data_IF_570108434026
#
_entry.id   IF_570108434026
#
_cell.length_a   1.000
_cell.length_b   1.000
_cell.length_c   1.000
_cell.angle_alpha   90.00
_cell.angle_beta   90.00
_cell.angle_gamma   90.00
#
_symmetry.space_group_name_H-M   'P 1'
#
loop_
_entity.id
_entity.type
_entity.pdbx_description
1 polymer ?
#
# COMPACT_ATOMS: atom_id res chain seq x y z
N UNK A 1 -15.71 9.72 -8.98
CA UNK A 1 -15.33 10.96 -8.68
C UNK A 1 -15.64 11.84 -9.64
N UNK A 2 -16.31 13.09 -8.79
CA UNK A 2 -17.35 14.39 -9.83
C UNK A 2 -18.12 14.41 -8.75
N UNK A 3 -18.45 14.09 -7.64
CA UNK A 3 -19.65 14.93 -7.28
C UNK A 3 -19.60 15.72 -5.66
N UNK A 4 -17.91 15.66 -5.60
CA UNK A 4 -17.31 16.56 -4.43
C UNK A 4 -17.44 15.66 -3.36
N UNK A 5 -17.92 14.80 -3.36
CA UNK A 5 -18.30 13.58 -1.92
C UNK A 5 -16.69 12.83 -1.49
N UNK A 6 -16.70 12.34 -0.64
CA UNK A 6 -15.43 11.68 -0.22
C UNK A 6 -16.05 9.99 -0.30
N UNK A 7 -14.98 9.52 -0.20
CA UNK A 7 -14.77 8.37 -1.12
C UNK A 7 -13.62 7.24 -0.67
N UNK A 8 -14.19 6.04 -0.78
CA UNK A 8 -13.14 4.73 -0.30
C UNK A 8 -12.60 4.11 -1.43
N UNK A 9 -11.67 3.22 -2.11
CA UNK A 9 -11.50 2.77 -2.83
C UNK A 9 -10.29 1.43 -3.04
N UNK A 10 -10.65 0.01 -3.47
CA UNK A 10 -9.37 -0.76 -2.42
C UNK A 10 -8.53 -1.25 -3.49
N UNK A 11 -7.27 -1.57 -3.83
CA UNK A 11 -6.44 -1.86 -4.55
C UNK A 11 -6.29 -3.79 -4.08
N UNK A 12 -6.63 -4.60 -4.56
CA UNK A 12 -6.06 -6.20 -4.01
C UNK A 12 -4.93 -6.54 -4.59
N UNK A 13 -3.95 -5.86 -5.70
CA UNK A 13 -2.97 -6.34 -6.37
C UNK A 13 -3.43 -7.25 -7.52
N UNK A 14 -4.51 -6.91 -7.92
CA UNK A 14 -5.05 -8.73 -9.13
C UNK A 14 -4.05 -8.11 -10.33
N UNK A 15 -4.22 -6.66 -10.81
CA UNK A 15 -3.67 -6.14 -11.94
C UNK A 15 -2.71 -5.24 -11.41
N UNK A 16 -1.72 -5.19 -12.85
CA UNK A 16 -0.96 -3.56 -12.02
C UNK A 16 -1.47 -2.14 -11.74
N UNK A 17 -1.35 -1.48 -10.64
CA UNK A 17 -2.13 -0.58 -10.10
C UNK A 17 -2.45 0.64 -11.55
N UNK A 18 -3.69 0.64 -11.51
CA UNK A 18 -3.55 2.07 -12.29
C UNK A 18 -3.44 3.42 -11.64
N UNK A 19 -2.47 4.07 -11.82
CA UNK A 19 -1.80 5.24 -11.17
C UNK A 19 -2.82 6.17 -11.23
N UNK A 20 -3.68 6.17 -12.55
CA UNK A 20 -4.57 7.30 -12.90
C UNK A 20 -5.41 7.61 -11.49
N UNK A 21 -5.59 6.89 -10.54
CA UNK A 21 -7.04 7.26 -9.63
C UNK A 21 -6.87 8.47 -8.29
N UNK A 22 -5.49 8.35 -8.19
CA UNK A 22 -4.46 9.21 -7.45
C UNK A 22 -4.11 10.16 -7.93
N UNK A 23 -3.64 10.39 -9.21
CA UNK A 23 -3.71 11.56 -10.17
C UNK A 23 -4.73 12.54 -10.69
N UNK A 24 -6.14 11.76 -10.35
CA UNK A 24 -7.25 12.12 -11.02
C UNK A 24 -7.69 12.95 -9.16
N UNK A 25 -7.38 12.19 -8.58
CA UNK A 25 -8.01 13.08 -7.58
C UNK A 25 -7.57 14.05 -7.08
N UNK A 26 -5.99 14.38 -6.76
CA UNK A 26 -5.33 15.10 -7.00
C UNK A 26 -5.57 16.60 -8.16
N UNK A 27 -6.09 16.08 -9.30
CA UNK A 27 -6.12 17.66 -10.34
C UNK A 27 -7.40 17.85 -10.02
N UNK A 28 -8.58 16.52 -9.48
CA UNK A 28 -9.54 17.65 -8.89
C UNK A 28 -10.00 18.28 -7.25
N UNK A 29 -8.58 18.21 -6.48
CA UNK A 29 -8.76 18.86 -5.42
C UNK A 29 -9.14 18.40 -4.41
N UNK A 30 -9.01 16.86 -4.20
CA UNK A 30 -8.89 16.01 -3.28
C UNK A 30 -8.21 15.81 -2.74
N UNK A 31 -8.31 15.90 -0.99
CA UNK A 31 -7.41 15.55 -0.23
C UNK A 31 -6.93 13.53 -0.20
N UNK A 32 -6.02 13.56 -1.18
CA UNK A 32 -5.44 11.93 -0.85
C UNK A 32 -4.69 11.33 0.48
N UNK A 33 -5.80 10.39 0.75
CA UNK A 33 -5.19 9.20 1.94
C UNK A 33 -4.76 7.97 1.31
N UNK A 34 -3.44 7.62 1.35
CA UNK A 34 -3.15 6.13 0.86
C UNK A 34 -2.76 5.12 2.06
N UNK A 35 -3.66 4.14 2.31
CA UNK A 35 -3.24 3.27 3.59
C UNK A 35 -2.71 2.40 2.70
N UNK A 36 -1.67 1.25 3.02
CA UNK A 36 -1.02 -0.13 2.54
C UNK A 36 -1.13 -0.92 4.13
N UNK A 37 -2.05 -1.99 3.77
CA UNK A 37 -2.07 -2.76 4.43
C UNK A 37 -1.10 -4.05 4.02
N UNK A 38 -0.41 -4.53 4.46
CA UNK A 38 0.77 -6.26 4.56
C UNK A 38 0.62 -6.77 5.30
N UNK A 39 0.95 -8.20 5.10
CA UNK A 39 1.30 -8.95 6.37
C UNK A 39 2.72 -9.45 6.17
N UNK A 40 3.73 -9.65 7.01
CA UNK A 40 4.94 -10.58 7.39
C UNK A 40 5.46 -11.24 6.14
N UNK A 41 4.99 -12.17 5.91
CA UNK A 41 5.38 -13.10 4.87
C UNK A 41 4.40 -13.57 3.86
N UNK A 42 4.89 -14.36 2.82
CA UNK A 42 3.50 -14.78 1.85
C UNK A 42 2.93 -15.67 2.36
N UNK A 43 3.56 -16.79 3.13
CA UNK A 43 3.09 -17.78 4.02
C UNK A 43 1.68 -17.57 4.67
N UNK A 44 1.93 -16.28 5.80
CA UNK A 44 0.67 -15.84 6.44
C UNK A 44 -0.50 -15.48 5.52
N UNK A 45 -0.09 -14.93 4.09
CA UNK A 45 -1.39 -14.58 3.47
C UNK A 45 -2.05 -16.31 2.51
N UNK A 46 -1.10 -17.14 2.35
CA UNK A 46 -2.26 -18.14 2.53
C UNK A 46 -2.63 -19.16 3.43
N UNK A 47 -1.96 -18.69 4.13
CA UNK A 47 -2.43 -19.20 5.34
C UNK A 47 -3.91 -18.53 6.02
N UNK A 48 -3.86 -17.39 5.90
CA UNK A 48 -5.27 -16.55 5.89
C UNK A 48 -6.49 -16.56 5.25
N UNK A 49 -5.71 -17.19 3.89
CA UNK A 49 -6.65 -17.78 2.76
C UNK A 49 -6.91 -19.11 2.94
N UNK A 50 -6.71 -19.66 3.28
CA UNK A 50 -6.94 -21.32 3.90
C UNK A 50 -7.73 -21.25 5.24
N UNK A 51 -7.70 -20.49 5.96
CA UNK A 51 -8.59 -20.27 7.10
C UNK A 51 -9.75 -20.11 6.85
N UNK A 52 -9.79 -18.85 6.03
CA UNK A 52 -11.26 -18.23 5.73
C UNK A 52 -12.05 -19.08 4.71
N UNK A 53 -11.53 -19.84 4.22
CA UNK A 53 -11.89 -21.21 2.96
C UNK A 53 -12.94 -21.77 3.64
N UNK A 54 -11.99 -22.23 4.88
CA UNK A 54 -12.86 -23.09 5.67
C UNK A 54 -13.81 -22.76 6.56
N UNK A 55 -14.12 -21.43 6.38
CA UNK A 55 -14.91 -20.34 7.47
C UNK A 55 -15.93 -20.55 6.48
N UNK A 56 -15.83 -20.63 5.11
CA UNK A 56 -17.24 -20.31 3.43
C UNK A 56 -16.75 -19.26 2.82
N UNK A 57 -15.54 -18.57 3.47
CA UNK A 57 -14.87 -17.74 2.10
C UNK A 57 -14.47 -18.49 1.11
N UNK A 58 -14.35 -17.37 -0.15
CA UNK A 58 -13.62 -17.92 -1.37
C UNK A 58 -12.31 -17.84 -1.35
N UNK A 59 -11.75 -19.35 -2.02
CA UNK A 59 -10.91 -19.69 -2.29
C UNK A 59 -9.81 -18.77 -2.85
N UNK A 60 -8.39 -18.90 -3.03
CA UNK A 60 -7.50 -18.11 -4.50
C UNK A 60 -6.34 -19.23 -4.42
N UNK A 61 -6.13 -19.59 -5.87
CA UNK A 61 -5.02 -20.15 -6.02
C UNK A 61 -3.85 -19.51 -5.12
N UNK A 62 -2.39 -20.28 -4.81
CA UNK A 62 -1.50 -20.26 -3.82
C UNK A 62 -0.33 -19.45 -4.59
N UNK A 63 -0.49 -19.75 -6.18
CA UNK A 63 0.57 -19.02 -6.95
C UNK A 63 -0.41 -17.36 -7.08
N UNK A 64 -1.63 -17.35 -6.97
CA UNK A 64 -1.87 -16.00 -6.83
C UNK A 64 -1.46 -15.26 -5.69
N UNK A 65 -1.91 -16.28 -4.34
CA UNK A 65 -1.75 -15.40 -3.32
C UNK A 65 -0.14 -14.71 -3.42
N UNK A 66 0.53 -15.58 -3.64
CA UNK A 66 2.72 -15.30 -3.71
C UNK A 66 2.53 -14.52 -4.90
N UNK A 67 2.34 -14.02 -5.98
CA UNK A 67 2.06 -13.32 -6.78
C UNK A 67 1.59 -11.52 -6.55
N UNK A 68 0.53 -11.66 -5.80
CA UNK A 68 0.18 -10.59 -5.46
C UNK A 68 0.83 -10.17 -4.01
N UNK A 69 1.35 -11.01 -3.25
CA UNK A 69 2.41 -10.51 -2.31
C UNK A 69 3.24 -9.66 -2.78
N UNK A 70 3.85 -10.08 -3.58
CA UNK A 70 5.61 -9.93 -4.45
C UNK A 70 4.81 -8.65 -4.88
N UNK A 71 3.91 -8.32 -5.77
CA UNK A 71 3.26 -6.75 -6.24
C UNK A 71 3.25 -5.95 -5.32
N UNK A 72 2.59 -6.78 -4.30
CA UNK A 72 2.16 -5.54 -3.30
C UNK A 72 2.87 -5.29 -2.25
N UNK A 73 4.26 -5.58 -2.35
CA UNK A 73 5.13 -5.31 -1.45
C UNK A 73 4.88 -3.32 -1.43
N UNK A 74 5.34 -2.87 -0.17
CA UNK A 74 4.96 -1.23 -0.18
C UNK A 74 6.77 -1.11 -0.49
N UNK A 75 6.25 -0.23 -1.74
CA UNK A 75 7.84 0.21 -2.52
C UNK A 75 8.75 0.51 -1.69
N UNK A 76 9.65 -0.02 -1.84
CA UNK A 76 10.90 0.79 -0.97
C UNK A 76 11.75 1.77 -0.89
N UNK A 77 11.22 2.95 -0.39
CA UNK A 77 11.38 4.50 -0.42
C UNK A 77 10.46 5.20 -0.93
N UNK A 78 10.95 6.46 -1.30
CA UNK A 78 10.09 7.52 -1.54
C UNK A 78 9.39 7.35 -2.93
N UNK A 79 8.98 6.36 -3.94
CA UNK A 79 8.31 6.17 -5.26
C UNK A 79 7.13 5.98 -5.46
N UNK A 80 6.29 6.83 -4.00
CA UNK A 80 4.85 7.38 -4.23
C UNK A 80 4.36 8.39 -4.28
N UNK A 81 2.86 8.70 -4.74
CA UNK A 81 2.57 9.91 -5.32
C UNK A 81 2.58 10.95 -3.49
N UNK A 82 2.64 12.01 -3.87
CA UNK A 82 2.09 13.11 -2.51
C UNK A 82 1.22 12.81 -1.98
N UNK A 83 1.09 12.43 -0.60
CA UNK A 83 -0.27 13.00 0.22
C UNK A 83 0.02 12.49 1.30
N UNK A 84 -1.21 12.33 2.23
CA UNK A 84 -1.25 11.29 3.78
C UNK A 84 -1.22 9.77 3.20
N UNK A 85 0.01 9.33 3.90
CA UNK A 85 0.56 8.10 3.71
C UNK A 85 0.75 7.30 4.89
N UNK A 86 -0.21 5.99 5.38
CA UNK A 86 0.20 4.98 6.48
C UNK A 86 0.80 3.76 6.28
N UNK A 87 1.64 2.55 6.33
CA UNK A 87 1.97 1.75 6.14
C UNK A 87 1.59 1.02 7.02
N UNK A 88 1.16 -0.51 6.69
CA UNK A 88 0.53 -1.14 8.00
C UNK A 88 1.17 -2.70 7.49
N UNK A 89 1.57 -3.06 8.69
CA UNK A 89 2.27 -4.73 8.75
C UNK A 89 2.12 -5.49 9.77
N UNK A 90 1.65 -6.93 10.08
CA UNK A 90 1.46 -7.44 11.67
C UNK A 90 0.62 -8.86 10.80
N UNK A 91 0.63 -9.98 11.89
CA UNK A 91 0.51 -11.20 11.65
C UNK A 91 -1.17 -11.43 11.66
N UNK A 92 -2.05 -10.68 12.92
CA UNK A 92 -3.21 -11.24 13.10
C UNK A 92 -4.45 -10.56 13.23
N UNK A 93 -4.17 -9.80 14.20
CA UNK A 93 -5.39 -8.60 15.04
C UNK A 93 -4.70 -7.50 14.97
N UNK A 94 -3.60 -6.71 15.10
CA UNK A 94 -3.43 -5.17 15.44
C UNK A 94 -2.17 -4.95 14.65
N UNK A 95 -2.40 -4.64 13.12
CA UNK A 95 -1.67 -4.26 12.34
C UNK A 95 -0.47 -3.12 12.88
N UNK A 96 1.06 -3.46 13.00
CA UNK A 96 1.35 -2.25 13.78
C UNK A 96 2.13 -1.35 12.85
N UNK A 97 2.05 0.40 12.83
CA UNK A 97 2.14 1.30 11.59
C UNK A 97 3.78 1.17 11.82
N UNK A 98 3.89 0.92 10.61
CA UNK A 98 5.66 1.08 10.16
C UNK A 98 6.10 2.24 9.60
N UNK A 99 5.25 2.57 8.78
CA UNK A 99 5.25 4.20 8.37
C UNK A 99 4.10 5.33 8.39
N UNK A 100 4.20 6.80 8.76
CA UNK A 100 3.34 8.05 8.41
C UNK A 100 4.15 8.90 8.00
N UNK A 101 3.70 9.06 6.35
CA UNK A 101 4.38 9.83 5.53
C UNK A 101 3.30 11.13 5.46
N UNK A 102 3.49 12.54 5.72
CA UNK A 102 2.78 13.74 5.53
C UNK A 102 3.37 14.67 4.82
N UNK A 103 3.48 15.14 3.60
CA UNK A 103 3.31 15.93 2.92
C UNK A 103 5.20 15.38 2.43
N UNK A 104 5.23 14.52 1.91
CA UNK A 104 6.90 13.70 1.53
C UNK A 104 7.75 13.87 3.03
N UNK A 105 7.00 14.00 3.96
CA UNK A 105 7.95 14.05 5.42
C UNK A 105 7.34 12.25 6.51
N UNK A 106 8.38 11.99 6.98
CA UNK A 106 7.93 11.06 7.68
C UNK A 106 7.81 11.63 9.36
N UNK A 107 6.65 11.21 9.84
CA UNK A 107 6.33 11.93 11.05
C UNK A 107 6.03 10.51 12.25
N UNK A 108 6.57 9.51 11.39
CA UNK A 108 6.50 8.19 12.20
C UNK A 108 6.68 6.96 12.35
N UNK A 109 7.31 6.14 12.54
CA UNK A 109 7.92 4.91 12.06
C UNK A 109 9.40 4.91 12.07
N UNK A 110 10.59 3.66 11.82
CA UNK A 110 11.62 3.80 11.18
C UNK A 110 11.75 4.14 10.25
N UNK A 111 12.85 5.02 10.04
CA UNK A 111 13.23 5.40 8.53
C UNK A 111 13.45 4.10 7.74
N UNK A 112 12.88 3.86 6.71
CA UNK A 112 13.32 3.03 5.46
C UNK A 112 14.26 3.81 5.29
N UNK A 113 15.92 2.94 5.20
CA UNK A 113 16.85 3.65 4.43
C UNK A 113 16.76 5.33 4.07
N UNK A 114 17.81 5.90 4.41
CA UNK A 114 17.85 7.27 3.97
C UNK A 114 18.58 6.98 2.85
N UNK A 115 17.65 6.84 1.52
CA UNK A 115 18.15 7.07 -0.21
C UNK A 115 19.17 8.96 0.33
N UNK A 116 20.43 8.69 -0.54
CA UNK A 116 21.01 9.75 -0.20
C UNK A 116 20.49 10.60 -1.85
N UNK A 117 20.39 12.14 -1.46
CA UNK A 117 19.66 12.06 -2.85
C UNK A 117 20.69 12.09 -4.15
N UNK A 118 20.14 11.63 -4.93
CA UNK A 118 20.76 11.62 -6.61
C UNK A 118 21.45 13.53 -6.48
N UNK A 119 22.64 13.70 -6.95
CA UNK A 119 23.59 14.63 -7.06
C UNK A 119 23.00 15.16 -8.18
N UNK A 120 22.34 16.21 -8.00
CA UNK A 120 22.11 17.83 -9.00
C UNK A 120 23.47 16.92 -10.07
N UNK A 121 23.06 16.48 -11.06
CA UNK A 121 23.80 16.97 -12.54
C UNK A 121 23.55 18.28 -13.05
N UNK A 122 24.71 19.20 -12.52
CA UNK A 122 24.67 20.12 -13.46
C UNK A 122 24.71 20.31 -14.82
N UNK A 123 23.90 20.44 -15.69
CA UNK A 123 24.28 21.05 -16.90
C UNK A 123 25.06 22.49 -17.20
#
# INVERSE_FOLDING_TARGET
MGSGKSFATGIDFSHPPKPDIIITAQARHYMVITIHVGVDTAELSVARVSARTTQGGHDVPEDKIRARYERGQPPVGHGMQPGVRAAFRGAVIVPKMLSLIVQDRIISGRPVAKIRPKRRISV
#
